data_IF_797267341902
#
_entry.id   IF_797267341902
#
_cell.length_a   1.000
_cell.length_b   1.000
_cell.length_c   1.000
_cell.angle_alpha   90.00
_cell.angle_beta   90.00
_cell.angle_gamma   90.00
#
_symmetry.space_group_name_H-M   'P 1'
#
loop_
_entity.id
_entity.type
_entity.pdbx_description
1 polymer ?
#
# COMPACT_ATOMS: atom_id res chain seq x y z
N UNK A 1 0.51 9.54 -3.35
CA UNK A 1 -0.47 9.58 -2.24
C UNK A 1 -0.66 11.05 -1.00
N UNK A 2 0.99 11.00 -0.52
CA UNK A 2 0.76 11.48 0.97
C UNK A 2 0.89 13.22 0.82
N UNK A 3 1.64 13.26 -0.26
CA UNK A 3 2.21 14.76 -1.21
C UNK A 3 0.77 14.96 -1.67
N UNK A 4 0.24 14.57 -2.88
CA UNK A 4 -0.89 14.73 -3.78
C UNK A 4 -1.91 15.44 -3.19
N UNK A 5 -2.55 14.30 -2.10
CA UNK A 5 -3.59 15.52 -1.49
C UNK A 5 -3.32 16.22 0.14
N UNK A 6 -1.88 16.47 -0.07
CA UNK A 6 -1.18 17.43 1.33
C UNK A 6 -1.83 16.79 2.35
N UNK A 7 -1.57 15.47 2.75
CA UNK A 7 -2.23 14.65 4.14
C UNK A 7 -1.01 14.16 4.65
N UNK A 8 -0.81 13.99 6.05
CA UNK A 8 -0.17 12.90 6.79
C UNK A 8 -1.20 12.23 7.23
N UNK A 9 -0.93 10.87 7.26
CA UNK A 9 -1.97 9.63 7.76
C UNK A 9 -1.44 8.92 8.31
N UNK A 10 -1.93 8.21 9.70
CA UNK A 10 -1.68 7.37 10.09
C UNK A 10 -3.24 6.08 10.74
N UNK A 11 -2.74 5.33 10.65
CA UNK A 11 -3.84 3.98 11.45
C UNK A 11 -3.12 3.45 12.77
N UNK A 12 -4.11 2.38 12.91
CA UNK A 12 -5.72 1.31 12.84
C UNK A 12 -6.69 3.22 12.93
N UNK A 13 -7.66 2.62 11.84
CA UNK A 13 -8.76 3.42 11.40
C UNK A 13 -9.93 2.72 11.56
N UNK A 14 -10.23 1.98 11.53
CA UNK A 14 -10.92 0.65 11.82
C UNK A 14 -11.65 0.76 12.91
N UNK A 15 -11.51 1.20 14.30
CA UNK A 15 -11.84 1.83 15.55
C UNK A 15 -12.51 3.21 15.25
N UNK A 16 -12.42 3.49 14.16
CA UNK A 16 -12.88 5.25 13.83
C UNK A 16 -12.56 6.16 14.93
N UNK A 17 -13.16 7.54 14.58
CA UNK A 17 -12.07 8.73 15.26
C UNK A 17 -11.92 8.73 16.97
N UNK A 18 -10.32 9.37 16.66
CA UNK A 18 -10.36 9.54 17.68
C UNK A 18 -10.15 10.07 19.01
N UNK A 19 -10.72 10.10 20.07
CA UNK A 19 -11.61 11.19 21.09
C UNK A 19 -11.08 10.89 22.73
N UNK A 20 -10.85 11.82 23.56
CA UNK A 20 -10.02 11.57 24.93
C UNK A 20 -10.51 10.71 25.64
N UNK A 21 -11.84 10.51 25.75
CA UNK A 21 -12.76 9.03 26.26
C UNK A 21 -12.37 7.89 25.85
N UNK A 22 -11.82 7.82 25.07
CA UNK A 22 -11.10 6.34 24.23
C UNK A 22 -9.95 5.53 24.56
N UNK A 23 -9.63 4.26 24.84
CA UNK A 23 -8.27 3.41 25.24
C UNK A 23 -7.26 3.75 23.99
N UNK A 24 -6.27 3.72 24.31
CA UNK A 24 -5.20 3.62 23.26
C UNK A 24 -5.11 2.35 22.53
N UNK A 25 -5.47 1.42 23.96
CA UNK A 25 -5.63 -0.04 23.84
C UNK A 25 -6.67 0.01 22.11
N UNK A 26 -7.44 0.80 22.00
CA UNK A 26 -8.63 0.68 20.95
C UNK A 26 -8.02 0.95 19.43
N UNK A 27 -6.46 1.60 19.69
CA UNK A 27 -5.64 1.76 18.64
C UNK A 27 -4.15 1.31 18.49
N UNK A 28 -4.27 -0.22 18.86
CA UNK A 28 -3.09 -0.90 19.06
C UNK A 28 -1.84 0.20 19.55
N UNK A 29 -2.56 0.95 20.69
CA UNK A 29 -1.27 1.90 21.07
C UNK A 29 -1.75 3.07 21.44
N UNK A 30 -0.38 3.80 21.58
CA UNK A 30 -0.53 5.31 21.88
C UNK A 30 -0.39 6.02 20.68
N UNK A 31 0.25 5.84 19.40
CA UNK A 31 0.27 6.99 18.39
C UNK A 31 -0.96 7.29 18.12
N UNK A 32 -1.48 6.73 17.90
CA UNK A 32 -3.27 7.21 16.84
C UNK A 32 -3.52 8.80 18.43
N UNK A 33 -3.60 8.67 19.36
CA UNK A 33 -3.92 10.02 20.48
C UNK A 33 -2.61 11.02 20.72
N UNK A 34 -1.13 10.51 20.67
CA UNK A 34 -0.23 11.40 20.24
C UNK A 34 -0.12 11.92 18.77
N UNK A 35 -0.46 11.13 17.60
CA UNK A 35 -1.19 12.09 16.53
C UNK A 35 -2.21 13.34 16.07
N UNK A 36 -3.23 12.76 17.11
CA UNK A 36 -4.13 13.79 17.14
C UNK A 36 -4.03 14.82 18.32
N UNK A 37 -3.83 14.81 19.33
CA UNK A 37 -3.10 15.77 20.76
C UNK A 37 -2.01 16.57 20.34
N UNK A 38 -0.75 15.60 19.78
CA UNK A 38 0.94 16.26 19.69
C UNK A 38 0.95 17.27 18.99
N UNK A 39 0.33 17.14 18.05
CA UNK A 39 0.65 17.15 16.99
C UNK A 39 -0.17 18.72 16.43
N UNK A 40 0.42 19.94 16.06
CA UNK A 40 -0.43 21.11 16.20
C UNK A 40 0.17 21.98 15.25
N UNK A 41 -0.78 22.53 14.57
CA UNK A 41 -0.81 23.55 13.53
C UNK A 41 0.59 24.63 13.02
N UNK A 42 1.35 24.34 12.62
CA UNK A 42 2.67 25.12 12.49
C UNK A 42 3.73 23.64 12.68
N UNK A 43 3.60 22.71 13.41
CA UNK A 43 4.87 21.83 13.25
C UNK A 43 5.36 21.33 11.92
N UNK A 44 6.08 20.95 11.92
CA UNK A 44 7.27 20.27 10.83
C UNK A 44 7.09 18.82 10.72
N UNK A 45 6.62 18.48 9.60
CA UNK A 45 6.40 16.52 9.44
C UNK A 45 7.70 16.81 8.60
N UNK A 46 8.33 15.40 8.93
CA UNK A 46 9.53 15.00 7.36
C UNK A 46 9.05 13.52 6.94
N UNK A 47 8.94 13.54 5.57
CA UNK A 47 8.74 12.31 4.86
C UNK A 47 10.17 11.15 4.67
N UNK A 48 10.10 10.60 5.88
CA UNK A 48 10.60 9.44 5.50
C UNK A 48 11.05 8.46 4.64
N UNK A 49 12.09 8.24 3.74
CA UNK A 49 12.06 7.20 3.07
C UNK A 49 12.83 5.55 3.69
N UNK A 50 12.94 5.47 4.72
CA UNK A 50 13.95 4.80 5.43
C UNK A 50 14.43 5.01 6.78
N UNK A 51 15.92 4.92 7.21
CA UNK A 51 16.49 5.05 8.73
C UNK A 51 17.24 6.27 8.45
N UNK A 52 17.48 6.86 7.16
CA UNK A 52 18.40 7.86 7.03
C UNK A 52 18.30 8.93 6.24
N UNK A 53 16.91 8.77 5.42
CA UNK A 53 16.80 9.59 4.22
C UNK A 53 14.96 10.31 4.55
N UNK A 54 15.32 11.20 3.98
CA UNK A 54 13.82 11.98 3.47
C UNK A 54 13.37 12.34 2.60
N UNK A 55 12.17 12.18 1.86
CA UNK A 55 11.54 12.67 0.27
C UNK A 55 10.85 14.16 0.68
N UNK A 56 10.45 14.48 1.65
CA UNK A 56 9.63 15.78 1.57
C UNK A 56 9.56 16.58 3.14
N UNK A 57 9.81 17.73 3.29
CA UNK A 57 9.65 18.12 4.32
C UNK A 57 7.95 18.97 4.44
N UNK A 58 6.80 18.95 5.30
CA UNK A 58 5.94 19.08 5.53
C UNK A 58 5.56 20.29 6.92
N UNK A 59 4.32 21.04 6.23
CA UNK A 59 3.98 22.05 7.72
C UNK A 59 2.88 21.62 7.78
N UNK A 60 1.96 21.32 9.22
CA UNK A 60 1.24 20.89 9.49
C UNK A 60 0.41 22.17 9.45
N UNK A 61 -1.37 22.02 8.55
CA UNK A 61 -2.13 22.81 8.40
C UNK A 61 -3.28 23.02 8.66
N UNK A 62 -3.66 21.96 9.46
CA UNK A 62 -5.19 21.38 10.12
C UNK A 62 -4.66 21.17 12.03
N UNK A 63 -6.02 21.06 12.08
CA UNK A 63 -6.53 20.07 13.16
C UNK A 63 -6.50 18.98 12.90
N UNK A 64 -6.51 17.29 13.76
CA UNK A 64 -6.99 16.46 13.61
C UNK A 64 -7.92 16.06 13.01
N UNK A 65 -7.94 15.32 11.23
CA UNK A 65 -9.53 14.83 10.76
C UNK A 65 -9.92 13.56 10.67
N UNK A 66 -10.47 13.24 10.94
CA UNK A 66 -10.68 11.28 10.57
C UNK A 66 -10.98 11.57 8.66
N UNK A 67 -10.47 10.62 8.49
CA UNK A 67 -10.69 11.25 6.55
C UNK A 67 -11.00 9.72 6.12
N UNK A 68 -12.37 9.87 6.26
CA UNK A 68 -13.23 8.48 5.42
C UNK A 68 -12.46 7.33 4.22
N UNK A 69 -12.23 8.79 3.07
CA UNK A 69 -11.75 8.44 1.52
C UNK A 69 -9.95 7.58 1.95
N UNK A 70 -9.70 7.39 3.42
CA UNK A 70 -8.34 6.77 3.23
C UNK A 70 -8.43 5.45 4.13
N UNK A 71 -9.69 4.37 4.45
CA UNK A 71 -9.96 3.61 5.00
C UNK A 71 -9.12 2.45 4.33
N UNK A 72 -8.94 2.16 2.50
CA UNK A 72 -7.68 1.35 2.31
C UNK A 72 -6.78 1.95 1.34
N UNK A 73 -5.61 2.65 2.00
CA UNK A 73 -4.48 2.97 1.23
C UNK A 73 -3.28 1.85 1.29
N UNK A 74 -3.59 1.31 0.01
CA UNK A 74 -2.91 -0.24 -0.25
C UNK A 74 -2.74 -1.25 0.95
N UNK A 75 -4.14 -1.42 1.31
CA UNK A 75 -4.74 -2.18 2.66
C UNK A 75 -4.14 -2.14 3.40
N UNK A 76 -4.63 -0.36 4.34
CA UNK A 76 -3.89 -0.05 5.37
C UNK A 76 -5.46 1.16 5.46
N UNK A 77 -6.04 1.27 6.69
CA UNK A 77 -6.84 1.98 6.91
C UNK A 77 -6.42 2.91 7.75
N UNK A 78 -5.75 4.25 6.75
CA UNK A 78 -4.83 5.29 7.30
C UNK A 78 -6.36 6.76 7.52
N UNK A 79 -6.81 6.39 8.18
CA UNK A 79 -8.12 7.34 8.20
C UNK A 79 -7.63 8.58 9.41
N UNK A 80 -6.50 8.56 10.15
CA UNK A 80 -6.32 9.57 11.08
C UNK A 80 -5.28 10.67 10.38
N UNK A 81 -5.90 12.10 10.15
CA UNK A 81 -4.93 12.81 9.31
C UNK A 81 -4.99 14.04 10.09
N UNK A 82 -3.52 14.74 8.94
CA UNK A 82 -3.82 15.74 9.26
C UNK A 82 -3.76 16.53 7.91
N UNK A 83 -3.77 17.90 7.69
CA UNK A 83 -3.28 18.37 6.01
C UNK A 83 -2.28 19.21 6.64
N UNK A 84 -1.14 18.96 5.33
CA UNK A 84 -0.17 19.36 5.49
C UNK A 84 0.49 20.00 4.19
N UNK A 85 0.93 20.92 4.31
CA UNK A 85 1.65 21.67 2.67
C UNK A 85 3.34 20.87 2.64
N UNK A 86 2.69 19.69 1.57
CA UNK A 86 4.24 19.35 1.65
C UNK A 86 5.24 20.19 0.52
N UNK A 87 6.42 20.19 0.70
CA UNK A 87 7.52 21.05 0.31
C UNK A 87 8.35 19.18 -0.43
N UNK A 88 8.21 18.98 -1.64
CA UNK A 88 8.68 17.73 -2.10
C UNK A 88 10.29 18.54 -2.42
N UNK A 89 11.42 17.64 -1.80
CA UNK A 89 12.38 17.52 -2.21
C UNK A 89 12.93 17.01 -3.96
N UNK A 90 14.20 17.92 -4.68
CA UNK A 90 14.30 17.01 -5.65
C UNK A 90 14.89 16.17 -5.86
N UNK A 91 15.29 15.68 -4.96
CA UNK A 91 16.23 14.31 -4.61
C UNK A 91 15.80 14.15 -3.53
N UNK A 92 16.16 12.27 -2.88
CA UNK A 92 15.86 12.45 -1.59
C UNK A 92 17.43 13.06 -0.99
N UNK A 93 17.12 13.34 0.50
CA UNK A 93 18.00 13.90 0.97
C UNK A 93 18.28 12.37 2.26
N UNK A 94 19.67 12.26 2.33
CA UNK A 94 20.18 11.37 2.72
C UNK A 94 21.07 11.97 4.40
N UNK A 95 20.71 11.52 5.64
CA UNK A 95 21.69 11.89 6.77
C UNK A 95 22.78 10.80 6.70
N UNK A 96 23.84 11.27 7.38
CA UNK A 96 25.22 9.92 7.42
C UNK A 96 25.06 8.99 8.42
N UNK A 97 24.01 9.00 9.22
CA UNK A 97 23.82 8.17 10.17
C UNK A 97 22.31 8.01 10.28
N UNK A 98 22.01 6.64 10.96
CA UNK A 98 20.39 6.28 10.87
C UNK A 98 19.98 7.10 12.31
N UNK A 99 19.59 8.10 11.91
CA UNK A 99 18.74 9.54 12.31
C UNK A 99 17.68 8.95 12.83
N UNK A 100 16.73 8.48 12.37
CA UNK A 100 15.39 7.49 12.68
C UNK A 100 15.28 6.58 13.30
N UNK A 101 16.68 6.03 13.83
CA UNK A 101 16.80 4.85 14.61
C UNK A 101 16.47 3.31 13.90
N UNK A 102 16.19 2.28 14.41
CA UNK A 102 15.92 0.65 13.54
C UNK A 102 14.61 0.82 12.69
N UNK A 103 13.95 0.72 14.28
CA UNK A 103 12.31 0.55 14.01
C UNK A 103 11.35 1.67 14.27
N UNK A 104 11.70 2.96 13.61
CA UNK A 104 10.93 4.09 14.07
C UNK A 104 9.23 3.66 14.02
N UNK A 105 8.45 4.19 14.95
CA UNK A 105 7.16 4.05 15.48
C UNK A 105 6.39 5.11 14.03
N UNK A 106 5.13 4.59 13.97
CA UNK A 106 4.23 5.49 12.95
C UNK A 106 4.50 7.17 12.86
N UNK A 107 4.63 7.31 13.95
CA UNK A 107 4.79 8.85 14.60
C UNK A 107 6.15 8.95 15.50
N UNK A 108 6.84 9.59 15.33
CA UNK A 108 7.47 9.78 16.33
C UNK A 108 8.14 11.21 16.63
N UNK A 109 8.39 11.77 17.55
CA UNK A 109 9.25 13.39 17.73
C UNK A 109 10.70 13.02 17.32
N UNK A 110 11.08 13.93 16.67
CA UNK A 110 12.62 13.92 16.58
C UNK A 110 13.36 14.53 16.99
N UNK A 111 14.80 13.85 17.74
CA UNK A 111 15.08 14.89 18.99
C UNK A 111 16.75 14.98 18.30
N UNK A 112 16.92 14.28 17.13
CA UNK A 112 18.15 14.41 16.29
C UNK A 112 18.76 15.94 16.07
N UNK A 113 19.94 16.24 16.42
CA UNK A 113 20.29 17.69 16.59
C UNK A 113 20.43 17.97 14.90
N UNK A 114 21.22 17.14 13.89
CA UNK A 114 21.53 17.34 12.68
C UNK A 114 20.09 17.65 11.52
N UNK A 115 18.84 16.66 12.13
CA UNK A 115 17.50 17.04 11.31
C UNK A 115 16.96 18.14 12.32
N UNK A 116 17.32 17.98 12.99
CA UNK A 116 16.54 19.48 13.57
C UNK A 116 16.68 20.60 13.14
N UNK A 117 18.21 20.71 12.80
CA UNK A 117 19.10 22.18 12.15
C UNK A 117 18.85 21.68 10.84
N UNK A 118 18.50 20.81 9.88
CA UNK A 118 18.61 20.88 8.93
C UNK A 118 17.17 21.18 8.77
N UNK A 119 15.96 20.54 9.29
CA UNK A 119 14.32 21.52 9.29
C UNK A 119 14.64 22.27 9.31
N UNK A 120 14.93 23.28 10.26
CA UNK A 120 14.93 24.65 10.35
C UNK A 120 15.72 25.51 9.47
N UNK A 121 16.81 24.84 8.92
CA UNK A 121 17.67 25.93 8.14
C UNK A 121 16.41 25.59 6.95
N UNK A 122 15.88 24.63 6.85
CA UNK A 122 14.64 24.35 5.21
C UNK A 122 13.18 24.75 5.37
N UNK A 123 12.71 25.21 6.75
CA UNK A 123 11.48 26.24 6.37
C UNK A 123 11.99 27.95 6.15
N UNK A 124 13.46 27.70 6.76
CA UNK A 124 13.56 29.34 6.90
C UNK A 124 14.03 29.94 5.63
N UNK A 125 14.15 28.95 4.54
CA UNK A 125 15.43 29.30 3.61
C UNK A 125 14.30 29.30 2.61
N UNK A 126 14.18 30.39 1.26
CA UNK A 126 14.14 30.62 0.19
C UNK A 126 13.84 28.79 -0.75
N UNK A 127 13.14 28.05 -1.44
CA UNK A 127 11.71 28.95 -1.93
C UNK A 127 10.81 28.73 -0.56
N UNK A 128 10.30 29.55 0.23
CA UNK A 128 9.37 29.59 1.32
C UNK A 128 7.57 30.16 1.27
N UNK A 129 7.45 30.03 -0.46
CA UNK A 129 6.04 30.03 -0.61
C UNK A 129 4.93 28.77 -0.57
N UNK A 130 5.81 27.59 -0.52
CA UNK A 130 5.25 26.34 -0.34
C UNK A 130 4.10 26.74 0.86
N UNK A 131 4.90 27.05 1.93
CA UNK A 131 4.21 26.87 3.24
C UNK A 131 3.00 27.82 3.68
N UNK A 132 2.51 28.71 2.54
CA UNK A 132 1.45 29.67 2.09
C UNK A 132 0.56 29.11 1.02
N UNK A 133 0.78 28.08 0.20
CA UNK A 133 0.26 27.28 -0.97
C UNK A 133 -1.10 26.97 -0.37
N UNK A 134 -1.90 26.81 -1.00
CA UNK A 134 -3.76 26.52 -0.89
C UNK A 134 -2.93 24.74 -0.57
N UNK A 135 -3.97 24.19 0.16
CA UNK A 135 -4.29 22.77 0.35
C UNK A 135 -4.70 21.98 -1.18
N UNK A 136 -4.07 21.16 -2.04
CA UNK A 136 -4.83 20.16 -2.58
C UNK A 136 -5.96 19.97 -2.08
N UNK A 137 -7.28 19.36 -2.99
CA UNK A 137 -8.25 18.87 -2.90
C UNK A 137 -7.99 17.24 -2.06
N UNK A 138 -8.80 17.01 -1.48
CA UNK A 138 -9.67 15.27 -0.92
C UNK A 138 -9.59 14.53 -1.77
N UNK A 139 -9.24 13.51 -2.05
CA UNK A 139 -9.97 12.72 -3.23
C UNK A 139 -11.37 12.26 -2.44
N UNK A 140 -12.20 12.02 -3.41
CA UNK A 140 -13.96 11.82 -3.18
C UNK A 140 -13.58 9.78 -2.04
N UNK A 141 -14.81 10.25 -1.32
CA UNK A 141 -14.97 8.74 -1.22
C UNK A 141 -15.18 7.92 -2.09
N UNK A 142 -14.26 6.91 -2.23
CA UNK A 142 -15.16 5.57 -2.94
C UNK A 142 -15.97 4.67 -1.53
N UNK A 143 -16.96 4.72 -1.90
CA UNK A 143 -17.91 3.39 -1.03
C UNK A 143 -17.52 1.91 -1.40
N UNK A 144 -18.25 0.85 -0.39
CA UNK A 144 -17.93 -0.01 -0.55
C UNK A 144 -18.95 -0.61 -1.94
N UNK A 145 -18.52 -1.42 -2.51
CA UNK A 145 -19.57 -2.53 -3.48
C UNK A 145 -20.43 -2.91 -2.95
N UNK A 146 -21.56 -2.32 -2.91
CA UNK A 146 -23.22 -2.94 -2.80
C UNK A 146 -23.36 -4.47 -3.06
N UNK A 147 -22.72 -4.62 -3.96
CA UNK A 147 -23.40 -5.94 -4.48
C UNK A 147 -22.09 -6.33 -5.20
N UNK A 148 -21.56 -7.52 -4.49
CA UNK A 148 -20.01 -8.28 -5.69
C UNK A 148 -20.92 -8.76 -6.57
N UNK A 149 -20.10 -8.60 -7.94
CA UNK A 149 -20.35 -9.06 -8.88
C UNK A 149 -20.63 -10.97 -8.90
N UNK A 150 -21.41 -11.41 -9.39
CA UNK A 150 -21.54 -13.20 -9.36
C UNK A 150 -20.26 -13.67 -9.58
N UNK A 151 -19.52 -13.31 -10.57
CA UNK A 151 -18.28 -14.07 -10.55
C UNK A 151 -17.55 -14.10 -9.40
N UNK A 152 -17.20 -13.25 -8.54
CA UNK A 152 -16.49 -13.13 -7.50
C UNK A 152 -17.11 -13.60 -6.26
N UNK A 153 -18.76 -13.86 -5.91
CA UNK A 153 -18.86 -14.18 -4.88
C UNK A 153 -18.50 -15.33 -4.47
N UNK A 154 -18.29 -16.31 -4.70
CA UNK A 154 -17.53 -17.36 -4.17
C UNK A 154 -16.12 -17.08 -3.32
N UNK A 155 -15.38 -16.03 -4.39
CA UNK A 155 -14.44 -15.26 -3.83
C UNK A 155 -14.33 -14.74 -2.86
N UNK A 156 -15.11 -13.53 -2.55
CA UNK A 156 -15.08 -13.22 -1.63
C UNK A 156 -15.50 -13.72 -0.22
N UNK A 157 -16.30 -14.38 -0.49
CA UNK A 157 -16.44 -15.47 0.60
C UNK A 157 -15.33 -16.05 0.91
N UNK A 158 -14.46 -17.05 0.30
CA UNK A 158 -13.26 -17.68 0.37
C UNK A 158 -12.24 -17.06 1.60
N UNK A 159 -12.35 -15.30 0.81
CA UNK A 159 -11.56 -14.42 1.59
C UNK A 159 -12.15 -14.29 3.05
N UNK A 160 -13.33 -13.98 3.52
CA UNK A 160 -13.78 -13.47 4.34
C UNK A 160 -13.80 -15.24 5.60
N UNK A 161 -13.80 -15.85 5.18
CA UNK A 161 -13.82 -17.33 6.10
C UNK A 161 -12.38 -18.17 5.99
N UNK A 162 -11.63 -17.49 4.95
CA UNK A 162 -9.96 -18.08 5.71
C UNK A 162 -9.29 -16.86 5.90
N UNK A 163 -9.36 -15.64 5.74
CA UNK A 163 -8.55 -14.59 6.51
C UNK A 163 -8.71 -14.82 7.45
N UNK A 164 -9.63 -14.89 8.53
CA UNK A 164 -10.02 -14.38 9.88
C UNK A 164 -9.35 -15.72 10.53
N UNK A 165 -9.28 -16.89 10.09
CA UNK A 165 -8.76 -18.11 10.29
C UNK A 165 -6.86 -17.80 10.60
N UNK A 166 -6.54 -17.50 9.14
CA UNK A 166 -5.07 -17.12 8.89
C UNK A 166 -4.57 -16.06 9.89
N UNK A 167 -5.45 -14.89 10.30
CA UNK A 167 -5.01 -13.97 11.18
C UNK A 167 -4.79 -14.65 12.66
N UNK A 168 -5.87 -15.87 13.05
CA UNK A 168 -5.75 -16.10 14.45
C UNK A 168 -4.60 -17.41 14.04
N UNK A 169 -3.34 -16.26 14.92
CA UNK A 169 -2.32 -17.51 15.56
C UNK A 169 -2.22 -18.16 16.67
N UNK A 170 -3.29 -18.10 17.19
CA UNK A 170 -3.48 -18.97 18.06
C UNK A 170 -4.21 -20.34 17.67
N UNK A 171 -4.93 -20.82 16.58
CA UNK A 171 -6.31 -21.30 15.76
C UNK A 171 -5.45 -21.94 15.02
N UNK A 172 -4.85 -20.99 13.85
CA UNK A 172 -3.93 -21.84 12.85
C UNK A 172 -2.34 -21.77 13.09
N UNK A 173 -1.80 -21.18 14.10
CA UNK A 173 -0.45 -21.36 14.29
C UNK A 173 0.40 -20.44 13.25
N UNK A 174 1.39 -20.75 12.56
CA UNK A 174 2.26 -19.61 11.83
C UNK A 174 1.16 -19.64 10.32
N UNK A 175 1.65 -18.10 9.82
CA UNK A 175 1.02 -17.37 8.52
C UNK A 175 1.46 -18.38 7.52
N UNK A 176 0.28 -18.10 6.51
CA UNK A 176 0.39 -19.12 5.10
C UNK A 176 1.35 -18.72 4.50
N UNK A 177 1.71 -19.50 4.04
CA UNK A 177 2.89 -19.43 2.79
C UNK A 177 2.83 -19.00 1.94
N UNK A 178 3.09 -18.16 0.83
CA UNK A 178 3.11 -17.54 -0.74
C UNK A 178 2.16 -18.79 -1.12
N UNK A 179 2.89 -19.80 -1.21
CA UNK A 179 2.46 -21.00 -2.15
C UNK A 179 1.07 -21.49 -2.03
N UNK A 180 0.98 -21.62 -0.57
CA UNK A 180 -0.76 -21.67 0.13
C UNK A 180 -1.38 -20.64 -0.81
N UNK A 181 -1.22 -19.28 -0.31
CA UNK A 181 -1.90 -18.00 -0.70
C UNK A 181 -2.08 -18.21 -2.47
N UNK A 182 -1.16 -18.35 -3.29
CA UNK A 182 -1.54 -19.20 -4.43
C UNK A 182 -2.32 -20.06 -4.92
N UNK A 183 -2.19 -20.80 -3.86
CA UNK A 183 -3.24 -22.46 -3.96
C UNK A 183 -4.82 -21.72 -3.31
N UNK A 184 -4.81 -21.11 -2.55
CA UNK A 184 -5.90 -20.79 -1.85
C UNK A 184 -6.94 -19.60 -2.52
N UNK A 185 -6.10 -18.76 -2.91
CA UNK A 185 -6.77 -17.54 -3.74
C UNK A 185 -6.10 -17.26 -4.89
N UNK A 186 -4.69 -17.17 -5.20
CA UNK A 186 -4.95 -16.48 -6.74
C UNK A 186 -5.30 -17.38 -8.11
N UNK A 187 -5.03 -18.19 -7.92
CA UNK A 187 -5.43 -19.78 -8.80
C UNK A 187 -6.90 -19.89 -9.03
N UNK A 188 -7.66 -19.64 -7.74
CA UNK A 188 -8.73 -19.51 -7.83
C UNK A 188 -9.40 -18.55 -8.78
N UNK A 189 -9.11 -17.47 -7.98
CA UNK A 189 -9.38 -16.08 -8.78
C UNK A 189 -9.24 -15.57 -10.10
N UNK A 190 -8.10 -16.60 -10.69
CA UNK A 190 -8.04 -16.97 -12.17
C UNK A 190 -8.80 -17.53 -12.78
N UNK A 191 -9.15 -18.70 -12.29
CA UNK A 191 -10.20 -19.45 -12.97
C UNK A 191 -11.23 -18.88 -13.13
N UNK A 192 -12.13 -18.11 -12.34
CA UNK A 192 -13.17 -17.40 -11.77
C UNK A 192 -12.92 -16.17 -12.89
N UNK A 193 -12.28 -16.08 -13.44
CA UNK A 193 -11.52 -14.80 -14.23
C UNK A 193 -11.34 -15.01 -15.45
N UNK A 194 -11.61 -16.71 -16.17
CA UNK A 194 -11.66 -17.68 -17.43
C UNK A 194 -10.43 -18.04 -17.83
N UNK A 195 -9.27 -17.87 -17.30
CA UNK A 195 -7.94 -18.70 -16.84
C UNK A 195 -7.94 -19.88 -16.98
N UNK A 196 -7.61 -20.81 -18.06
CA UNK A 196 -7.98 -22.14 -18.22
C UNK A 196 -6.33 -22.40 -17.37
N UNK A 197 -6.97 -24.14 -16.46
CA UNK A 197 -5.28 -23.92 -15.93
C UNK A 197 -4.24 -24.59 -16.34
N UNK A 198 -4.26 -24.96 -17.79
CA UNK A 198 -2.77 -24.84 -18.31
C UNK A 198 -2.31 -24.07 -18.95
N UNK A 199 -3.13 -22.92 -18.57
CA UNK A 199 -2.59 -21.55 -19.45
C UNK A 199 -1.98 -20.65 -17.96
N UNK A 200 -1.97 -21.62 -16.65
CA UNK A 200 -1.31 -21.13 -15.61
C UNK A 200 -0.66 -21.72 -15.15
N UNK A 201 0.73 -21.51 -15.14
CA UNK A 201 2.19 -21.70 -14.85
C UNK A 201 2.42 -21.13 -13.55
N UNK A 202 2.42 -22.59 -12.39
CA UNK A 202 2.94 -22.06 -11.34
C UNK A 202 4.28 -22.31 -11.01
N UNK A 203 5.67 -21.36 -9.98
CA UNK A 203 6.76 -21.42 -10.40
C UNK A 203 7.66 -21.93 -11.80
N UNK A 204 6.96 -20.98 -13.05
CA UNK A 204 7.37 -21.76 -13.79
C UNK A 204 8.85 -20.81 -14.08
N UNK A 205 9.90 -21.31 -13.83
CA UNK A 205 11.01 -20.33 -14.20
C UNK A 205 11.34 -19.99 -12.87
N UNK A 206 10.93 -20.50 -11.66
CA UNK A 206 10.67 -19.49 -10.46
C UNK A 206 10.12 -18.00 -10.10
N UNK A 207 9.22 -17.95 -11.38
CA UNK A 207 8.13 -16.91 -10.88
C UNK A 207 6.74 -18.05 -10.38
N UNK A 208 6.21 -16.68 -9.15
CA UNK A 208 4.91 -17.85 -8.83
C UNK A 208 3.81 -17.91 -9.34
N UNK A 209 3.90 -17.09 -10.32
CA UNK A 209 2.35 -17.42 -11.23
C UNK A 209 2.78 -16.83 -12.65
N UNK A 210 2.49 -17.15 -13.77
CA UNK A 210 2.58 -16.82 -14.83
C UNK A 210 1.56 -17.13 -15.91
N UNK A 211 0.74 -15.95 -16.55
CA UNK A 211 0.05 -16.30 -17.13
C UNK A 211 -0.05 -16.19 -18.84
N UNK A 212 -0.56 -17.07 -19.60
CA UNK A 212 0.15 -17.35 -20.71
C UNK A 212 -1.26 -17.44 -21.81
N UNK A 213 -1.22 -16.51 -22.76
CA UNK A 213 -2.14 -16.30 -24.12
C UNK A 213 -2.27 -17.56 -24.62
N UNK A 214 -1.22 -18.01 -24.73
CA UNK A 214 -1.45 -19.61 -25.58
C UNK A 214 -0.18 -20.43 -25.14
N UNK A 215 -0.75 -21.77 -25.84
CA UNK A 215 0.35 -22.71 -25.49
C UNK A 215 1.49 -22.51 -27.03
N UNK A 216 2.67 -23.00 -26.61
CA UNK A 216 3.41 -23.43 -25.49
C UNK A 216 4.18 -22.11 -24.63
N UNK A 217 3.92 -22.96 -23.26
CA UNK A 217 4.05 -22.03 -21.97
C UNK A 217 5.92 -21.70 -22.27
N UNK A 218 6.16 -20.27 -22.89
CA UNK A 218 7.25 -19.43 -23.07
C UNK A 218 7.11 -17.98 -23.28
N UNK A 219 8.27 -17.21 -23.15
CA UNK A 219 8.31 -16.05 -22.83
C UNK A 219 7.81 -14.98 -23.74
N UNK A 220 6.88 -15.06 -24.95
CA UNK A 220 6.92 -14.62 -26.11
C UNK A 220 5.01 -14.58 -25.62
N UNK A 221 4.61 -16.16 -25.58
CA UNK A 221 3.12 -16.33 -24.91
C UNK A 221 2.48 -15.53 -23.37
N UNK A 222 3.95 -15.15 -22.32
CA UNK A 222 3.63 -15.08 -21.49
C UNK A 222 2.67 -13.34 -21.48
N UNK A 223 1.80 -14.14 -20.69
CA UNK A 223 0.44 -12.12 -20.59
C UNK A 223 1.13 -11.13 -19.63
N UNK A 224 1.48 -11.55 -18.11
CA UNK A 224 1.63 -11.17 -17.30
C UNK A 224 2.48 -12.16 -15.96
N UNK A 225 2.89 -11.59 -15.35
CA UNK A 225 3.29 -12.71 -13.93
C UNK A 225 2.54 -11.77 -12.91
N UNK A 226 2.10 -12.91 -11.69
CA UNK A 226 1.89 -12.18 -10.15
C UNK A 226 3.16 -12.90 -9.17
N UNK A 227 3.36 -12.15 -8.61
CA UNK A 227 4.72 -12.15 -7.62
C UNK A 227 3.55 -12.13 -5.73
N UNK A 228 3.55 -13.29 -5.41
CA UNK A 228 2.86 -13.36 -4.40
C UNK A 228 3.92 -13.12 -2.72
N UNK A 229 3.24 -12.79 -1.62
CA UNK A 229 3.79 -12.32 -0.65
C UNK A 229 2.84 -13.06 0.38
N UNK A 230 3.69 -13.36 1.90
CA UNK A 230 3.59 -13.66 2.53
C UNK A 230 1.76 -12.62 3.37
N UNK A 231 0.84 -13.18 3.70
CA UNK A 231 -0.27 -12.25 4.27
C UNK A 231 0.45 -11.15 5.29
N UNK A 232 -0.21 -9.75 4.95
CA UNK A 232 0.19 -8.67 5.69
C UNK A 232 1.50 -7.80 5.05
N UNK A 233 2.61 -8.92 4.79
CA UNK A 233 4.05 -8.19 3.85
C UNK A 233 3.80 -7.31 3.05
N UNK A 234 4.50 -6.33 3.29
CA UNK A 234 4.92 -5.26 2.36
C UNK A 234 5.08 -5.45 1.05
N UNK A 235 4.13 -4.88 0.14
CA UNK A 235 4.09 -5.25 -1.76
C UNK A 235 5.65 -4.55 -2.13
N UNK A 236 6.05 -3.38 -1.48
CA UNK A 236 7.64 -2.97 -2.35
C UNK A 236 8.51 -3.66 -2.73
N UNK A 237 9.16 -4.43 -1.97
CA UNK A 237 10.11 -5.70 -2.37
C UNK A 237 9.82 -6.44 -3.47
N UNK A 238 8.39 -6.95 -3.49
CA UNK A 238 8.07 -8.09 -4.90
C UNK A 238 8.11 -7.43 -5.48
N UNK A 239 7.80 -6.25 -6.43
CA UNK A 239 8.05 -5.37 -7.67
C UNK A 239 9.20 -5.78 -8.27
N UNK A 240 10.43 -5.46 -7.34
CA UNK A 240 11.82 -5.11 -7.86
C UNK A 240 11.92 -6.96 -7.94
N UNK A 241 11.60 -7.60 -7.16
CA UNK A 241 12.25 -9.48 -7.30
C UNK A 241 11.35 -9.38 -8.75
N UNK A 242 9.80 -8.86 -8.69
CA UNK A 242 9.31 -9.63 -9.96
C UNK A 242 9.80 -8.98 -11.43
N UNK A 243 10.08 -7.65 -11.22
CA UNK A 243 11.16 -7.12 -12.48
C UNK A 243 12.32 -7.51 -12.67
N UNK A 244 13.16 -8.42 -11.83
CA UNK A 244 14.10 -9.22 -12.61
C UNK A 244 14.19 -10.51 -12.88
N UNK A 245 12.60 -11.21 -12.54
CA UNK A 245 12.14 -12.29 -13.62
C UNK A 245 12.13 -11.85 -14.78
N UNK A 246 11.10 -10.74 -15.18
CA UNK A 246 11.16 -10.48 -16.72
C UNK A 246 12.28 -10.12 -17.06
N UNK A 247 13.26 -9.31 -16.29
CA UNK A 247 14.83 -9.21 -16.99
C UNK A 247 14.91 -10.90 -17.46
N UNK A 248 15.62 -11.77 -16.88
CA UNK A 248 16.01 -12.56 -16.70
C UNK A 248 15.41 -14.15 -17.77
N UNK A 249 14.20 -13.38 -18.27
CA UNK A 249 12.94 -14.17 -19.22
C UNK A 249 13.32 -13.36 -20.41
N UNK A 250 13.81 -12.07 -20.59
CA UNK A 250 14.12 -10.94 -21.81
C UNK A 250 12.78 -10.84 -22.27
N UNK A 251 11.75 -10.73 -21.20
CA UNK A 251 10.46 -9.85 -21.44
C UNK A 251 10.25 -8.49 -20.64
N UNK A 252 9.27 -7.85 -21.50
CA UNK A 252 8.56 -6.38 -20.78
C UNK A 252 7.14 -6.84 -19.97
N UNK A 253 6.43 -7.33 -19.23
CA UNK A 253 5.18 -7.61 -19.04
C UNK A 253 4.39 -6.77 -18.15
N UNK A 254 3.38 -6.66 -17.91
CA UNK A 254 2.96 -6.04 -16.75
C UNK A 254 3.02 -7.25 -15.38
N UNK A 255 2.65 -6.51 -14.18
CA UNK A 255 2.98 -7.22 -13.14
C UNK A 255 1.83 -7.03 -12.04
N UNK A 256 1.27 -8.20 -11.45
CA UNK A 256 0.41 -7.96 -10.25
C UNK A 256 1.33 -8.81 -8.97
N UNK A 257 1.06 -8.28 -8.03
CA UNK A 257 1.53 -8.33 -6.82
C UNK A 257 0.19 -8.52 -5.82
N UNK A 258 0.74 -9.95 -4.80
CA UNK A 258 -0.51 -9.94 -4.08
C UNK A 258 -0.03 -10.37 -2.96
N UNK A 259 -0.99 -10.50 -1.79
CA UNK A 259 -0.73 -10.96 -0.54
C UNK A 259 -1.97 -12.40 -1.10
N UNK A 260 -3.05 -12.66 -1.51
CA UNK A 260 -3.78 -13.37 -1.76
C UNK A 260 -4.96 -12.55 -1.78
N UNK A 261 -5.49 -11.56 -1.20
CA UNK A 261 -6.35 -10.61 -0.54
C UNK A 261 -6.47 -9.64 -1.36
N UNK A 262 -5.19 -9.00 -1.06
CA UNK A 262 -4.86 -7.36 -1.92
C UNK A 262 -3.87 -7.68 -3.26
N UNK A 263 -4.73 -7.28 -4.64
CA UNK A 263 -4.07 -7.38 -5.41
C UNK A 263 -3.44 -5.95 -6.19
N UNK A 264 -2.15 -5.43 -6.89
CA UNK A 264 -1.53 -4.19 -7.33
C UNK A 264 -1.35 -4.57 -8.65
N UNK A 265 -1.50 -3.95 -9.59
CA UNK A 265 -1.12 -4.39 -10.98
C UNK A 265 -0.05 -2.93 -11.46
N UNK A 266 0.85 -3.21 -11.97
CA UNK A 266 2.14 -2.23 -12.59
C UNK A 266 2.16 -2.59 -13.93
N UNK A 267 1.75 -1.29 -14.88
CA UNK A 267 1.99 -1.96 -16.32
C UNK A 267 3.86 -1.49 -17.00
N UNK A 268 4.09 -2.04 -17.61
CA UNK A 268 5.59 -2.17 -17.77
C UNK A 268 5.65 -0.91 -18.93
N UNK A 269 4.45 -0.94 -19.69
CA UNK A 269 4.71 0.07 -20.81
C UNK A 269 4.66 1.36 -19.73
N UNK A 270 3.90 1.89 -19.05
CA UNK A 270 3.96 3.04 -18.06
C UNK A 270 5.14 2.75 -16.78
N UNK A 271 6.39 2.25 -17.56
CA UNK A 271 7.40 1.85 -16.73
C UNK A 271 7.47 1.42 -15.09
N UNK A 272 6.79 0.64 -15.04
CA UNK A 272 5.96 0.01 -13.79
C UNK A 272 4.99 0.80 -12.67
N UNK A 273 4.45 2.00 -13.24
CA UNK A 273 3.68 2.63 -12.44
C UNK A 273 2.47 1.46 -11.68
N UNK A 274 1.74 1.83 -11.12
CA UNK A 274 0.73 0.95 -10.50
C UNK A 274 -0.72 1.62 -11.22
N UNK A 275 -1.13 1.14 -11.66
CA UNK A 275 -2.26 1.25 -12.62
C UNK A 275 -3.74 0.93 -12.00
N UNK A 276 -4.32 -0.60 -11.43
CA UNK A 276 -5.33 -0.70 -10.86
C UNK A 276 -4.50 -1.78 -9.40
N UNK A 277 -5.54 -1.59 -8.79
CA UNK A 277 -5.80 -2.30 -7.21
C UNK A 277 -7.10 -2.69 -6.74
N UNK A 278 -7.17 -4.06 -6.02
CA UNK A 278 -8.11 -4.59 -5.72
C UNK A 278 -8.19 -5.35 -4.15
N UNK A 279 -8.83 -5.01 -3.50
CA UNK A 279 -8.50 -5.83 -1.85
C UNK A 279 -10.22 -6.92 -1.53
N UNK A 280 -10.03 -7.91 -1.61
CA UNK A 280 -10.91 -8.97 -1.84
C UNK A 280 -11.83 -9.01 -0.68
N UNK A 281 -11.25 -8.50 0.44
CA UNK A 281 -11.56 -8.24 1.76
C UNK A 281 -12.43 -6.66 1.92
N UNK A 282 -12.71 -5.92 1.31
CA UNK A 282 -13.06 -4.67 0.87
C UNK A 282 -13.18 -4.27 -0.31
N UNK A 283 -14.24 -4.55 -0.95
CA UNK A 283 -14.07 -4.58 -2.03
C UNK A 283 -15.19 -2.79 -2.80
N UNK A 284 -14.36 -2.46 -3.57
CA UNK A 284 -14.51 -0.68 -3.93
C UNK A 284 -14.99 -0.68 -5.75
N UNK A 285 -15.54 0.20 -6.25
CA UNK A 285 -15.83 0.79 -7.12
C UNK A 285 -14.18 0.24 -8.32
N UNK A 286 -13.26 0.58 -7.80
CA UNK A 286 -12.48 1.05 -8.76
C UNK A 286 -11.65 -0.66 -8.59
N UNK A 287 -11.47 -1.69 -8.05
CA UNK A 287 -11.35 -2.87 -8.12
C UNK A 287 -11.90 -3.81 -9.71
N UNK A 288 -13.10 -3.00 -9.81
CA UNK A 288 -13.58 -3.55 -11.25
C UNK A 288 -12.45 -3.38 -12.42
N UNK A 289 -11.88 -2.18 -12.19
CA UNK A 289 -10.88 -2.12 -13.40
C UNK A 289 -9.80 -2.77 -13.02
N UNK A 290 -9.02 -3.22 -12.06
CA UNK A 290 -8.00 -4.52 -11.94
C UNK A 290 -8.87 -5.91 -12.31
N UNK A 291 -9.89 -6.43 -12.34
CA UNK A 291 -10.25 -7.46 -13.00
C UNK A 291 -10.65 -7.57 -14.47
N UNK A 292 -11.07 -6.18 -14.65
CA UNK A 292 -11.15 -6.33 -16.15
C UNK A 292 -9.68 -6.32 -17.00
N UNK A 293 -8.92 -5.78 -16.08
CA UNK A 293 -7.30 -5.89 -17.37
C UNK A 293 -6.56 -7.12 -16.90
N UNK A 294 -6.87 -8.26 -16.25
CA UNK A 294 -6.22 -9.67 -15.14
C UNK A 294 -7.39 -10.81 -16.02
N UNK A 295 -8.52 -10.18 -16.68
CA UNK A 295 -9.39 -11.24 -17.05
C UNK A 295 -8.92 -11.90 -18.45
N UNK A 296 -9.05 -13.22 -18.68
CA UNK A 296 -8.60 -14.07 -19.66
C UNK A 296 -9.09 -13.19 -21.16
N UNK A 297 -7.98 -13.45 -21.93
CA UNK A 297 -8.46 -12.31 -23.45
C UNK A 297 -9.00 -13.55 -24.12
#
# INVERSE_FOLDING_TARGET
MLLKYGVALIGPGDAGPWAPERSDDEFEGGFVRRFAQEVQIGDVLLLRSGASTIRAIGLVASDYVYLHQFDDVNGWDLQHGRRVRWCSLLSEYGFETRVFGANPSRVTRVGNPEVLGYAEQFINSPPTHWQAAPLPGLPDEEPVLNKVPPFLEDMVARVHDLAKLYWDGKAFGDFPREDELVAHYVVPLLQTLGWPVERIGIKWRDVDVCLFRNLPRNPENCHFIIEAKRLGAGVEGALEQAKGYLRSLGISRDIVVTDGIRYRMYSAERGFAPIAYANLAWLKPSALELFSRIQAP
#
